data_IF_794815054718
#
_entry.id   IF_794815054718
#
_cell.length_a   1.000
_cell.length_b   1.000
_cell.length_c   1.000
_cell.angle_alpha   90.00
_cell.angle_beta   90.00
_cell.angle_gamma   90.00
#
_symmetry.space_group_name_H-M   'P 1'
#
loop_
_entity.id
_entity.type
_entity.pdbx_description
1 polymer ?
#
# COMPACT_ATOMS: atom_id res chain seq x y z
N UNK A 1 7.99 -6.27 -14.47
CA UNK A 1 7.18 -7.23 -14.72
C UNK A 1 6.10 -6.82 -16.40
N UNK A 2 6.10 -7.00 -17.76
CA UNK A 2 5.55 -6.37 -18.79
C UNK A 2 4.72 -7.87 -19.85
N UNK A 3 3.15 -7.77 -18.57
CA UNK A 3 2.61 -8.66 -19.05
C UNK A 3 1.68 -8.52 -20.03
N UNK A 4 1.55 -9.21 -21.52
CA UNK A 4 0.16 -8.67 -22.33
C UNK A 4 -0.62 -8.41 -21.95
N UNK A 5 -1.49 -9.14 -21.09
CA UNK A 5 -2.87 -10.02 -20.62
C UNK A 5 -2.90 -8.40 -19.66
N UNK A 6 -2.01 -8.02 -18.62
CA UNK A 6 -2.24 -6.94 -17.64
C UNK A 6 -2.40 -6.04 -18.64
N UNK A 7 -1.18 -5.41 -19.53
CA UNK A 7 -1.33 -4.61 -20.67
C UNK A 7 -2.55 -4.28 -21.08
N UNK A 8 -3.20 -5.05 -21.65
CA UNK A 8 -4.56 -5.36 -22.29
C UNK A 8 -5.76 -4.84 -21.58
N UNK A 9 -5.81 -5.53 -20.35
CA UNK A 9 -7.07 -5.29 -19.26
C UNK A 9 -7.04 -4.13 -18.58
N UNK A 10 -5.81 -3.31 -18.54
CA UNK A 10 -6.20 -2.14 -18.02
C UNK A 10 -6.43 -0.98 -19.31
N UNK A 11 -5.71 -1.37 -20.74
CA UNK A 11 -6.00 -0.78 -21.79
C UNK A 11 -7.95 -0.38 -22.39
N UNK A 12 -8.28 -1.87 -21.66
CA UNK A 12 -9.71 -1.78 -21.98
C UNK A 12 -10.43 -1.17 -20.90
N UNK A 13 -10.42 -1.34 -19.51
CA UNK A 13 -10.74 -0.47 -18.28
C UNK A 13 -10.58 1.39 -18.97
N UNK A 14 -9.25 2.04 -19.80
CA UNK A 14 -9.16 3.24 -20.00
C UNK A 14 -9.62 3.80 -21.27
N UNK A 15 -10.36 2.93 -22.46
CA UNK A 15 -11.48 2.69 -23.91
C UNK A 15 -12.50 2.53 -22.76
N UNK A 16 -13.03 2.01 -22.27
CA UNK A 16 -14.24 2.01 -21.29
C UNK A 16 -14.69 3.31 -20.51
N UNK A 17 -13.78 3.79 -19.98
CA UNK A 17 -14.03 5.23 -18.66
C UNK A 17 -14.22 6.30 -20.17
N UNK A 18 -13.35 6.21 -21.20
CA UNK A 18 -13.12 7.65 -21.86
C UNK A 18 -14.17 7.40 -22.61
N UNK A 19 -15.83 6.35 -23.06
CA UNK A 19 -16.44 6.20 -23.64
C UNK A 19 -17.54 6.84 -23.34
N UNK A 20 -17.80 6.64 -22.09
CA UNK A 20 -18.47 6.94 -20.84
C UNK A 20 -18.22 8.26 -20.86
N UNK A 21 -17.16 8.73 -20.52
CA UNK A 21 -16.61 10.13 -20.20
C UNK A 21 -17.48 11.02 -21.31
N UNK A 22 -17.13 11.17 -22.63
CA UNK A 22 -17.01 11.77 -23.78
C UNK A 22 -18.68 11.26 -24.21
N UNK A 23 -19.65 10.60 -23.44
CA UNK A 23 -20.93 10.50 -23.71
C UNK A 23 -22.14 10.35 -22.46
N UNK A 24 -22.74 12.02 -22.56
CA UNK A 24 -23.90 12.08 -21.51
C UNK A 24 -24.71 11.09 -21.67
N UNK A 25 -25.15 10.59 -22.90
CA UNK A 25 -26.38 9.90 -23.28
C UNK A 25 -25.75 8.65 -22.13
N UNK A 26 -24.50 7.77 -22.30
CA UNK A 26 -24.50 6.69 -22.08
C UNK A 26 -23.89 7.06 -20.26
N UNK A 27 -23.69 8.00 -19.97
CA UNK A 27 -23.26 7.90 -18.09
C UNK A 27 -24.85 7.93 -17.77
N UNK A 28 -25.86 9.01 -18.53
CA UNK A 28 -27.53 8.38 -18.20
C UNK A 28 -27.51 7.28 -17.95
N UNK A 29 -27.26 6.63 -19.07
CA UNK A 29 -27.95 5.55 -19.19
C UNK A 29 -27.27 4.20 -17.64
N UNK A 30 -25.80 4.32 -17.80
CA UNK A 30 -25.00 4.39 -16.72
C UNK A 30 -25.76 4.27 -15.24
N UNK A 31 -26.45 5.32 -14.98
CA UNK A 31 -26.67 5.94 -13.84
C UNK A 31 -28.47 5.22 -13.73
N UNK A 32 -29.23 4.95 -15.12
CA UNK A 32 -30.66 3.85 -14.62
C UNK A 32 -30.43 2.81 -14.24
N UNK A 33 -29.53 2.44 -15.23
CA UNK A 33 -28.70 0.70 -14.90
C UNK A 33 -28.18 0.34 -13.27
N UNK A 34 -27.36 1.04 -12.79
CA UNK A 34 -26.98 1.40 -11.50
C UNK A 34 -28.37 1.32 -10.26
N UNK A 35 -28.94 1.88 -10.91
CA UNK A 35 -30.42 2.20 -9.96
C UNK A 35 -30.99 0.88 -10.06
N UNK A 36 -31.46 -0.19 -11.49
CA UNK A 36 -31.28 -0.77 -11.70
C UNK A 36 -31.32 -2.39 -11.36
N UNK A 37 -30.03 -1.97 -10.53
CA UNK A 37 -29.06 -3.21 -10.48
C UNK A 37 -28.50 -3.38 -9.03
N UNK A 38 -29.03 -2.36 -8.08
CA UNK A 38 -29.12 -1.98 -6.72
C UNK A 38 -27.75 -1.49 -6.59
N UNK A 39 -26.93 -1.29 -7.52
CA UNK A 39 -25.67 -0.50 -7.56
C UNK A 39 -25.78 0.57 -7.17
N UNK A 40 -24.10 1.11 -6.31
CA UNK A 40 -23.99 2.58 -5.69
C UNK A 40 -23.96 3.46 -7.48
N UNK A 41 -24.71 4.58 -7.17
CA UNK A 41 -24.30 5.68 -8.69
C UNK A 41 -23.36 6.81 -8.99
N UNK A 42 -22.43 5.37 -8.95
CA UNK A 42 -20.83 6.17 -8.58
C UNK A 42 -20.28 6.61 -10.47
N UNK A 43 -19.79 7.02 -10.48
CA UNK A 43 -19.03 7.65 -12.27
C UNK A 43 -17.77 6.97 -11.89
N UNK A 44 -17.60 6.65 -13.22
CA UNK A 44 -16.45 6.10 -13.20
C UNK A 44 -15.12 7.11 -13.05
N UNK A 45 -14.12 6.46 -13.14
CA UNK A 45 -12.44 7.00 -12.60
C UNK A 45 -11.61 7.33 -13.83
N UNK A 46 -11.01 8.04 -14.10
CA UNK A 46 -9.78 7.97 -15.33
C UNK A 46 -9.10 8.37 -14.44
N UNK A 47 -8.06 7.52 -15.04
CA UNK A 47 -6.38 7.02 -14.85
C UNK A 47 -5.34 8.30 -14.85
N UNK A 48 -5.11 8.97 -14.13
CA UNK A 48 -4.36 10.62 -14.55
C UNK A 48 -2.91 10.01 -13.89
N UNK A 49 -2.22 10.68 -14.87
CA UNK A 49 -0.40 10.20 -14.47
C UNK A 49 0.20 11.00 -13.47
N UNK A 50 -0.81 12.17 -12.73
CA UNK A 50 -0.34 12.93 -12.20
C UNK A 50 -0.71 12.65 -10.17
N UNK A 51 -1.51 11.58 -10.20
CA UNK A 51 -2.38 10.98 -9.72
C UNK A 51 -1.92 9.67 -8.93
N UNK A 52 -1.12 9.92 -7.97
CA UNK A 52 -0.99 8.31 -7.16
C UNK A 52 -2.20 7.41 -7.13
N UNK A 53 -2.27 6.40 -7.12
CA UNK A 53 -3.56 5.50 -6.71
C UNK A 53 -4.65 5.38 -8.31
N UNK A 54 -4.55 6.75 -8.60
CA UNK A 54 -5.94 6.91 -9.86
C UNK A 54 -6.01 5.85 -10.82
N UNK A 55 -5.20 5.23 -11.30
CA UNK A 55 -5.20 3.47 -11.81
C UNK A 55 -5.89 2.20 -11.45
N UNK A 56 -5.23 2.26 -9.55
CA UNK A 56 -6.11 1.19 -9.32
C UNK A 56 -7.85 1.76 -8.75
N UNK A 57 -7.85 2.68 -8.52
CA UNK A 57 -8.98 3.29 -8.34
C UNK A 57 -10.13 2.99 -9.45
N UNK A 58 -9.49 3.13 -11.02
CA UNK A 58 -10.24 2.86 -12.12
C UNK A 58 -10.56 1.22 -11.74
N UNK A 59 -9.70 0.63 -11.73
CA UNK A 59 -9.35 -0.86 -12.28
C UNK A 59 -10.95 -1.00 -10.82
N UNK A 60 -10.69 -0.63 -9.58
CA UNK A 60 -11.63 -1.11 -8.97
C UNK A 60 -13.40 -0.84 -8.91
N UNK A 61 -13.31 0.86 -9.75
CA UNK A 61 -14.46 1.24 -9.63
C UNK A 61 -15.11 0.83 -11.21
N UNK A 62 -14.13 0.12 -12.41
CA UNK A 62 -14.60 -0.69 -13.08
C UNK A 62 -15.34 -2.00 -12.88
N UNK A 63 -14.35 -3.02 -11.83
CA UNK A 63 -14.66 -4.10 -11.44
C UNK A 63 -16.06 -3.90 -10.47
N UNK A 64 -16.57 -2.86 -9.92
CA UNK A 64 -17.97 -3.02 -8.90
C UNK A 64 -18.77 -2.26 -9.34
N UNK A 65 -18.82 -1.45 -11.03
CA UNK A 65 -19.88 -1.15 -12.22
C UNK A 65 -19.72 -2.25 -13.10
N UNK A 66 -19.39 -3.23 -13.22
CA UNK A 66 -19.32 -4.64 -14.00
C UNK A 66 -20.56 -5.19 -14.79
N UNK A 67 -21.62 -5.45 -14.40
CA UNK A 67 -22.65 -5.36 -14.68
C UNK A 67 -23.50 -4.52 -15.27
N UNK A 68 -23.35 -3.47 -15.03
CA UNK A 68 -24.08 -1.63 -15.60
C UNK A 68 -23.07 -1.76 -16.67
N UNK A 69 -21.82 -1.50 -16.37
CA UNK A 69 -20.63 -1.55 -17.85
C UNK A 69 -21.45 -2.51 -18.88
N UNK A 70 -21.61 -3.72 -18.83
CA UNK A 70 -21.79 -4.71 -19.40
C UNK A 70 -23.21 -4.87 -20.02
N UNK A 71 -23.92 -4.17 -19.83
CA UNK A 71 -25.30 -3.83 -19.83
C UNK A 71 -25.67 -2.76 -20.78
N UNK A 72 -24.92 -1.96 -20.32
CA UNK A 72 -25.15 -0.26 -21.22
C UNK A 72 -24.21 -0.81 -22.74
N UNK A 73 -22.91 -1.27 -22.41
CA UNK A 73 -21.84 -1.59 -23.41
C UNK A 73 -22.83 -2.65 -24.70
N UNK A 74 -23.15 -3.47 -24.24
CA UNK A 74 -24.07 -5.10 -24.97
C UNK A 74 -25.20 -3.69 -25.99
N UNK A 75 -25.93 -3.12 -25.41
CA UNK A 75 -27.20 -2.37 -26.09
C UNK A 75 -26.76 -1.72 -27.27
N UNK A 76 -25.22 -1.24 -27.87
CA UNK A 76 -24.89 -0.50 -28.46
C UNK A 76 -23.60 -1.17 -29.41
N UNK A 77 -24.04 -1.61 -30.80
CA UNK A 77 -23.72 -1.89 -31.89
C UNK A 77 -22.18 -1.31 -31.63
N UNK A 78 -21.70 -0.06 -31.77
CA UNK A 78 -20.20 0.35 -31.40
C UNK A 78 -19.31 -0.17 -30.17
N UNK A 79 -20.39 -0.21 -29.10
CA UNK A 79 -19.40 -0.03 -27.70
C UNK A 79 -19.63 -1.95 -27.42
N UNK A 80 -20.02 -2.72 -28.17
CA UNK A 80 -20.51 -4.42 -27.58
C UNK A 80 -18.67 -4.65 -27.50
N UNK A 81 -17.86 -4.19 -28.29
CA UNK A 81 -16.48 -4.88 -28.18
C UNK A 81 -15.58 -4.44 -27.01
N UNK A 82 -16.56 -3.41 -26.64
CA UNK A 82 -15.33 -2.88 -24.95
C UNK A 82 -16.30 -3.57 -23.61
N UNK A 83 -16.86 -5.01 -24.09
CA UNK A 83 -17.57 -5.63 -22.68
C UNK A 83 -16.33 -6.78 -21.91
N UNK A 84 -16.17 -6.00 -20.98
CA UNK A 84 -14.86 -7.53 -20.62
C UNK A 84 -15.17 -8.28 -20.63
N UNK A 85 -14.28 -9.66 -20.97
CA UNK A 85 -14.34 -10.86 -20.77
C UNK A 85 -14.30 -11.25 -19.61
N UNK A 86 -14.40 -12.44 -19.00
CA UNK A 86 -14.11 -12.94 -18.04
C UNK A 86 -12.51 -13.23 -17.56
N UNK A 87 -11.85 -13.23 -19.11
CA UNK A 87 -10.20 -13.26 -19.07
C UNK A 87 -9.81 -12.06 -18.41
N UNK A 88 -10.57 -11.27 -19.29
CA UNK A 88 -10.55 -9.45 -18.45
C UNK A 88 -10.60 -8.95 -16.86
N UNK A 89 -11.54 -9.22 -16.60
CA UNK A 89 -12.00 -9.77 -15.36
C UNK A 89 -11.18 -10.55 -14.71
N UNK A 90 -10.82 -11.75 -14.66
CA UNK A 90 -9.81 -12.37 -13.83
C UNK A 90 -8.77 -11.92 -13.71
N UNK A 91 -8.27 -11.30 -15.08
CA UNK A 91 -6.29 -10.54 -14.78
C UNK A 91 -6.83 -9.41 -14.04
N UNK A 92 -8.53 -7.90 -14.08
CA UNK A 92 -8.20 -7.21 -13.58
C UNK A 92 -8.30 -7.60 -11.76
N UNK A 93 -9.00 -8.39 -11.60
CA UNK A 93 -9.30 -8.91 -10.28
C UNK A 93 -8.04 -9.77 -9.88
N UNK A 94 -7.21 -9.93 -10.30
CA UNK A 94 -5.50 -10.38 -9.67
C UNK A 94 -5.03 -8.98 -9.36
N UNK A 95 -5.04 -8.17 -10.46
CA UNK A 95 -4.58 -7.07 -10.25
C UNK A 95 -4.93 -6.19 -8.78
N UNK A 96 -6.01 -5.69 -8.92
CA UNK A 96 -6.38 -5.70 -7.39
C UNK A 96 -6.42 -6.20 -6.76
N UNK A 97 -6.29 -7.55 -6.12
CA UNK A 97 -6.20 -8.22 -5.17
C UNK A 97 -4.45 -7.83 -4.44
N UNK A 98 -3.67 -7.64 -5.66
CA UNK A 98 -2.53 -7.26 -5.17
C UNK A 98 -2.20 -5.72 -4.42
N UNK A 99 -2.75 -5.20 -5.60
CA UNK A 99 -2.65 -3.80 -5.38
C UNK A 99 -3.56 -2.92 -4.27
N UNK A 100 -4.14 -3.22 -3.63
CA UNK A 100 -5.24 -2.59 -2.91
C UNK A 100 -4.84 -2.68 -1.60
N UNK A 101 -4.15 -3.80 -0.94
CA UNK A 101 -3.27 -4.10 0.45
C UNK A 101 -1.93 -2.54 0.23
N UNK A 102 -1.08 -2.46 -0.88
CA UNK A 102 -0.26 -2.08 -0.92
C UNK A 102 -1.25 -0.10 -1.02
N UNK A 103 -2.08 -0.10 -1.73
CA UNK A 103 -2.92 1.25 -1.92
C UNK A 103 -3.30 1.62 -0.15
N UNK A 104 -3.72 1.24 0.93
CA UNK A 104 -3.95 1.33 1.93
C UNK A 104 -3.18 1.45 2.58
N UNK A 105 -2.04 1.03 2.37
CA UNK A 105 -0.81 0.73 2.89
C UNK A 105 -0.42 2.37 3.09
N UNK A 106 -0.29 2.42 1.44
CA UNK A 106 0.59 3.89 0.67
C UNK A 106 -0.30 5.28 1.34
N UNK A 107 -2.06 5.39 1.73
CA UNK A 107 -2.83 5.75 2.15
C UNK A 107 -2.47 6.30 3.16
N UNK A 108 -2.81 5.51 4.05
CA UNK A 108 -2.11 5.50 5.54
C UNK A 108 -1.05 6.02 6.28
N UNK A 109 0.39 6.00 4.98
CA UNK A 109 1.56 6.35 5.33
C UNK A 109 1.43 7.87 5.24
N UNK A 110 0.40 7.99 3.79
CA UNK A 110 0.35 9.40 4.13
C UNK A 110 -0.28 10.03 4.60
N UNK A 111 -1.30 9.85 5.33
CA UNK A 111 -1.55 10.25 6.60
C UNK A 111 -1.31 10.40 8.42
N UNK A 112 -0.10 10.19 8.38
CA UNK A 112 0.64 9.92 9.66
C UNK A 112 1.62 11.20 9.30
N UNK A 113 1.54 12.03 10.67
CA UNK A 113 1.70 13.17 10.98
C UNK A 113 3.61 13.03 10.78
N UNK A 114 3.91 12.55 11.28
CA UNK A 114 5.51 11.77 11.28
C UNK A 114 5.64 10.56 10.84
N UNK A 115 6.69 10.66 10.01
CA UNK A 115 7.21 9.47 8.63
C UNK A 115 8.60 9.34 9.12
N UNK A 116 9.23 8.56 9.50
CA UNK A 116 10.73 8.65 9.46
C UNK A 116 11.73 7.53 8.81
N UNK A 117 12.47 7.79 8.51
CA UNK A 117 13.38 6.48 8.32
C UNK A 117 13.28 5.54 8.51
N UNK A 118 13.37 5.72 9.91
CA UNK A 118 13.02 3.92 10.83
C UNK A 118 11.58 3.19 10.29
N UNK A 119 11.01 3.83 9.53
CA UNK A 119 9.51 2.78 9.08
C UNK A 119 9.70 2.10 8.11
N UNK A 120 11.25 2.67 7.24
CA UNK A 120 11.66 1.68 5.91
C UNK A 120 11.62 -0.02 6.07
N UNK A 121 12.45 -0.17 7.31
CA UNK A 121 13.05 -1.42 7.29
C UNK A 121 11.92 -2.14 7.47
N UNK A 122 10.77 -2.04 9.27
CA UNK A 122 9.43 -2.26 9.16
C UNK A 122 8.44 -2.66 7.74
N UNK A 123 8.57 -1.65 6.80
CA UNK A 123 7.48 -2.24 6.00
C UNK A 123 8.49 -2.81 4.88
N UNK A 124 9.54 -2.77 4.34
CA UNK A 124 10.25 -4.01 3.52
C UNK A 124 10.15 -5.20 4.25
N UNK A 125 9.85 -5.30 5.68
CA UNK A 125 9.40 -6.78 6.39
C UNK A 125 8.35 -7.11 6.00
N UNK A 126 7.43 -6.02 6.71
CA UNK A 126 6.00 -6.17 6.38
C UNK A 126 5.49 -6.54 5.00
N UNK A 127 6.10 -6.02 3.80
CA UNK A 127 6.14 -6.51 2.59
C UNK A 127 6.36 -7.71 2.28
N UNK A 128 7.14 -8.27 2.41
CA UNK A 128 8.13 -9.48 2.26
C UNK A 128 7.24 -10.55 3.10
N UNK A 129 6.89 -10.92 3.79
CA UNK A 129 6.33 -11.15 4.97
C UNK A 129 5.00 -11.59 5.29
N UNK A 130 3.93 -10.76 4.63
CA UNK A 130 2.60 -10.84 4.82
C UNK A 130 2.66 -10.30 3.54
N UNK A 131 2.16 -8.88 3.40
CA UNK A 131 1.27 -8.15 2.13
C UNK A 131 1.38 -8.71 0.48
N UNK A 132 2.31 -8.63 0.85
CA UNK A 132 3.29 -9.21 -0.45
C UNK A 132 3.66 -10.88 -0.66
N UNK A 133 3.46 -11.36 0.92
CA UNK A 133 3.56 -13.24 0.65
C UNK A 133 3.09 -13.79 -0.34
N UNK A 134 3.41 -14.91 -1.29
CA UNK A 134 2.52 -15.33 -2.07
C UNK A 134 1.79 -16.53 -0.84
N UNK A 135 0.08 -16.81 -1.24
CA UNK A 135 -0.43 -17.76 -0.38
C UNK A 135 -0.99 -18.64 -1.14
N UNK A 136 -1.36 -19.96 -0.56
CA UNK A 136 -1.67 -20.88 -1.53
C UNK A 136 -2.75 -20.55 -2.54
N UNK A 137 -4.36 -19.74 -1.70
CA UNK A 137 -5.36 -19.47 -2.73
C UNK A 137 -4.68 -18.58 -3.99
N UNK A 138 -3.33 -17.95 -3.96
CA UNK A 138 -2.92 -17.09 -5.13
C UNK A 138 -3.22 -17.66 -6.51
N UNK A 139 -3.99 -17.04 -7.77
CA UNK A 139 -3.61 -17.48 -8.71
C UNK A 139 -1.82 -17.09 -9.27
N UNK A 140 -1.47 -17.52 -10.36
CA UNK A 140 0.03 -17.20 -11.03
C UNK A 140 0.18 -15.87 -11.31
N UNK A 141 -0.80 -14.84 -11.66
CA UNK A 141 -0.64 -13.66 -12.13
C UNK A 141 -0.50 -13.34 -10.79
N UNK A 142 -1.20 -13.22 -9.55
CA UNK A 142 -0.67 -12.87 -8.22
C UNK A 142 0.45 -13.46 -8.07
N UNK A 143 0.67 -14.35 -7.85
CA UNK A 143 1.93 -14.30 -7.71
C UNK A 143 3.40 -13.88 -7.95
N UNK A 144 3.22 -13.81 -9.34
CA UNK A 144 3.93 -13.24 -10.45
C UNK A 144 4.15 -11.57 -10.26
N UNK A 145 3.00 -10.98 -9.80
CA UNK A 145 2.85 -9.51 -9.47
C UNK A 145 3.79 -9.35 -7.89
N UNK A 146 3.51 -9.85 -7.16
CA UNK A 146 3.76 -9.99 -5.61
C UNK A 146 5.62 -10.21 -6.01
N UNK A 147 5.51 -10.96 -6.89
CA UNK A 147 7.39 -11.52 -6.75
C UNK A 147 8.21 -10.07 -7.09
N UNK A 148 7.47 -9.76 -8.51
CA UNK A 148 7.67 -8.89 -8.75
C UNK A 148 8.12 -7.07 -8.40
N UNK A 149 7.17 -6.84 -7.59
CA UNK A 149 6.77 -5.82 -6.61
C UNK A 149 8.21 -6.27 -5.36
N UNK A 150 8.50 -7.31 -4.84
CA UNK A 150 9.49 -8.04 -3.92
C UNK A 150 10.94 -8.07 -4.36
N UNK A 151 10.79 -8.50 -5.33
CA UNK A 151 12.45 -8.79 -5.84
C UNK A 151 13.05 -7.16 -6.10
N UNK A 152 11.85 -6.18 -6.81
CA UNK A 152 12.24 -5.00 -7.11
C UNK A 152 12.82 -4.62 -5.89
N UNK A 153 11.60 -3.93 -4.98
CA UNK A 153 11.60 -3.55 -3.59
C UNK A 153 13.13 -3.88 -3.07
N UNK A 154 13.55 -5.21 -2.92
CA UNK A 154 14.45 -6.04 -1.88
C UNK A 154 16.03 -5.05 -3.02
N UNK A 155 15.44 -5.43 -4.28
CA UNK A 155 16.55 -4.81 -4.92
C UNK A 155 17.09 -3.53 -4.70
N UNK A 156 16.25 -2.64 -4.79
CA UNK A 156 16.01 -1.27 -4.73
C UNK A 156 17.11 -0.40 -3.07
N UNK A 157 16.82 -1.60 -2.10
CA UNK A 157 16.92 -1.34 -1.00
C UNK A 157 18.45 -2.28 -0.71
N UNK A 158 18.85 -2.78 -1.51
CA UNK A 158 20.18 -3.92 -1.43
C UNK A 158 21.61 -3.39 -1.23
N UNK A 159 21.95 -2.00 -1.20
CA UNK A 159 23.07 -1.26 -1.04
C UNK A 159 23.14 -1.82 0.75
N UNK A 160 24.44 -2.10 0.48
CA UNK A 160 24.89 -2.28 2.47
C UNK A 160 24.85 -0.93 3.34
N UNK A 161 25.23 0.11 2.76
CA UNK A 161 25.51 1.41 3.15
C UNK A 161 24.31 1.60 4.04
N UNK A 162 23.20 1.47 2.50
CA UNK A 162 21.46 1.55 2.86
C UNK A 162 20.68 1.00 3.45
N UNK A 163 21.27 -0.37 3.90
CA UNK A 163 20.68 -1.63 4.61
C UNK A 163 20.92 -1.16 6.10
N UNK A 164 22.37 -0.78 6.37
CA UNK A 164 22.38 -0.57 7.60
C UNK A 164 22.49 0.96 7.90
N UNK A 165 22.40 1.52 7.36
CA UNK A 165 21.33 3.06 7.39
C UNK A 165 20.38 2.47 8.26
N UNK A 166 19.53 2.02 7.28
CA UNK A 166 18.21 1.25 7.63
C UNK A 166 17.80 0.58 8.93
N UNK A 167 18.58 0.04 9.47
CA UNK A 167 18.68 -0.99 10.26
C UNK A 167 18.91 -0.32 11.66
N UNK A 168 20.05 0.43 11.52
CA UNK A 168 20.19 1.43 12.47
C UNK A 168 18.79 3.02 12.85
N UNK A 169 18.95 2.95 12.28
CA UNK A 169 17.63 3.91 12.45
C UNK A 169 16.38 3.51 12.74
N UNK A 170 15.58 1.93 12.43
CA UNK A 170 14.97 1.13 13.14
C UNK A 170 15.21 0.93 14.53
N UNK A 171 16.16 0.62 14.42
CA UNK A 171 16.89 -0.31 16.31
C UNK A 171 16.89 0.69 17.10
N UNK A 172 17.09 1.81 16.69
CA UNK A 172 17.06 2.86 17.47
C UNK A 172 15.53 4.04 18.20
N UNK A 173 14.92 3.25 17.03
CA UNK A 173 13.48 3.89 17.27
C UNK A 173 12.32 3.20 18.08
N UNK A 174 12.16 3.46 19.42
CA UNK A 174 11.18 2.80 20.33
C UNK A 174 10.06 2.13 19.78
N UNK A 175 9.92 2.63 18.96
CA UNK A 175 8.53 1.71 18.78
C UNK A 175 8.68 0.31 17.53
N UNK A 176 10.10 0.03 17.40
CA UNK A 176 10.77 -0.97 16.31
C UNK A 176 11.49 -1.62 17.27
N UNK A 177 12.83 -0.93 18.16
CA UNK A 177 13.69 -1.74 18.55
C UNK A 177 14.07 -2.47 17.20
N UNK A 178 14.89 -3.95 18.05
CA UNK A 178 14.90 -5.18 17.45
C UNK A 178 13.95 -5.92 16.12
N UNK A 179 13.05 -5.51 16.72
CA UNK A 179 11.45 -6.83 16.22
C UNK A 179 11.58 -7.08 14.50
N UNK A 180 12.77 -5.92 13.64
CA UNK A 180 12.31 -6.22 12.01
C UNK A 180 13.69 -6.28 11.69
N UNK A 181 14.82 -6.79 12.78
CA UNK A 181 16.58 -7.22 12.80
C UNK A 181 16.82 -8.55 12.80
N UNK A 182 17.12 -9.27 12.12
CA UNK A 182 18.03 -10.04 12.23
C UNK A 182 18.68 -10.45 13.51
N UNK A 183 18.15 -11.42 13.92
CA UNK A 183 18.68 -11.88 15.69
C UNK A 183 20.17 -11.84 15.69
N UNK A 184 20.90 -12.45 14.64
CA UNK A 184 22.18 -12.41 14.69
C UNK A 184 23.10 -10.97 14.57
N UNK A 185 22.45 -9.68 13.88
CA UNK A 185 23.36 -8.75 13.92
C UNK A 185 22.51 -7.60 15.11
N UNK A 186 21.80 -8.06 15.84
CA UNK A 186 21.27 -6.90 17.17
C UNK A 186 22.16 -6.32 17.76
N UNK A 187 23.19 -7.88 17.87
CA UNK A 187 24.28 -7.38 19.06
C UNK A 187 25.48 -6.29 18.72
N UNK A 188 25.64 -6.44 17.40
CA UNK A 188 26.83 -5.77 16.45
C UNK A 188 25.68 -4.27 16.36
N UNK A 189 24.51 -4.00 16.39
CA UNK A 189 23.88 -3.32 15.88
C UNK A 189 23.72 -2.42 17.78
N UNK A 190 23.54 -2.69 18.47
CA UNK A 190 23.71 -2.38 19.76
C UNK A 190 25.38 -1.62 19.98
N UNK A 191 26.16 -2.46 20.09
CA UNK A 191 27.76 -2.20 20.17
C UNK A 191 27.76 -1.13 19.08
N UNK A 192 27.55 -0.94 18.01
CA UNK A 192 27.62 0.39 17.09
C UNK A 192 27.14 1.62 17.58
N UNK A 193 25.31 1.72 17.69
CA UNK A 193 24.67 2.39 18.28
C UNK A 193 25.21 3.30 19.92
N UNK A 194 25.92 2.46 20.90
CA UNK A 194 26.63 3.08 22.17
C UNK A 194 28.02 3.74 21.39
N UNK A 195 28.65 2.82 20.60
CA UNK A 195 30.01 3.78 20.13
C UNK A 195 29.69 4.88 19.51
N UNK A 196 28.43 5.27 18.69
CA UNK A 196 28.12 6.58 18.51
C UNK A 196 27.54 7.63 19.11
N UNK A 197 26.85 7.20 20.35
CA UNK A 197 26.38 7.99 21.71
C UNK A 197 27.86 8.84 22.03
N UNK A 198 28.62 7.69 22.33
CA UNK A 198 30.03 7.98 23.07
C UNK A 198 31.06 9.28 21.99
N UNK A 199 30.67 8.61 20.57
CA UNK A 199 31.70 9.68 20.01
C UNK A 199 30.56 11.41 19.89
N UNK A 200 29.87 11.12 19.81
CA UNK A 200 28.49 12.28 19.79
C UNK A 200 29.07 13.23 21.33
N UNK A 201 29.01 12.57 22.28
CA UNK A 201 29.07 12.77 23.53
C UNK A 201 30.51 13.53 23.71
N UNK A 202 31.72 12.97 23.18
CA UNK A 202 32.99 13.31 23.02
C UNK A 202 33.50 14.70 22.52
N UNK A 203 32.57 14.83 21.18
CA UNK A 203 32.33 15.76 20.43
C UNK A 203 31.64 16.90 20.90
N UNK A 204 30.58 16.71 21.61
CA UNK A 204 29.81 18.04 22.28
C UNK A 204 31.20 18.20 23.54
N UNK A 205 31.56 17.47 24.20
CA UNK A 205 32.87 18.05 25.32
C UNK A 205 33.31 19.21 24.87
N UNK A 206 33.46 19.10 22.92
CA UNK A 206 34.89 20.44 22.81
C UNK A 206 33.88 21.98 21.89
N UNK A 207 32.87 21.56 21.64
CA UNK A 207 32.00 22.66 21.31
C UNK A 207 30.87 23.44 22.46
N UNK A 208 30.89 24.74 22.89
CA UNK A 208 29.23 24.72 23.96
C UNK A 208 28.30 25.10 22.67
N UNK A 209 26.74 24.77 22.92
CA UNK A 209 26.25 24.51 22.20
C UNK A 209 25.67 26.28 22.01
N UNK A 210 25.30 26.76 20.41
CA UNK A 210 24.17 27.44 20.13
C UNK A 210 23.03 26.99 20.92
N UNK A 211 22.14 27.40 21.36
CA UNK A 211 20.49 27.29 21.61
C UNK A 211 19.77 26.25 20.53
N UNK A 212 20.29 25.14 20.53
CA UNK A 212 18.57 24.81 19.53
C UNK A 212 17.44 24.79 19.87
N UNK A 213 16.98 26.19 19.26
CA UNK A 213 15.45 26.33 19.31
C UNK A 213 14.69 25.45 18.79
N UNK A 214 14.13 24.60 19.76
CA UNK A 214 12.90 23.43 19.46
C UNK A 214 11.69 24.32 18.66
N UNK A 215 11.39 24.09 17.72
CA UNK A 215 9.76 24.74 17.15
C UNK A 215 8.80 24.85 18.35
N UNK A 216 8.63 25.64 19.48
CA UNK A 216 7.18 25.56 20.23
C UNK A 216 5.93 25.81 19.16
N UNK A 217 5.67 24.40 19.44
CA UNK A 217 4.43 23.92 18.42
C UNK A 217 2.85 24.96 19.37
N UNK A 218 2.32 25.99 18.46
CA UNK A 218 0.58 26.55 18.92
C UNK A 218 -0.16 24.91 19.72
N UNK A 219 -0.59 25.02 20.72
CA UNK A 219 -1.36 24.40 20.79
C UNK A 219 -2.68 24.41 20.03
N UNK A 220 -2.98 23.26 19.58
CA UNK A 220 -4.51 23.62 18.48
C UNK A 220 -5.46 23.74 19.73
N UNK A 221 -5.92 24.92 18.75
CA UNK A 221 -7.72 25.54 19.74
C UNK A 221 -8.57 23.83 19.56
N UNK A 222 -9.11 23.85 20.78
CA UNK A 222 -10.15 22.71 20.16
C UNK A 222 -11.67 23.55 19.60
N UNK A 223 -11.38 22.99 18.06
CA UNK A 223 -12.11 23.06 17.12
C UNK A 223 -12.60 21.55 16.72
N UNK A 224 -14.00 21.06 17.53
CA UNK A 224 -14.54 20.11 17.03
C UNK A 224 -14.91 19.61 15.25
N UNK A 225 -14.15 18.88 14.92
CA UNK A 225 -13.78 18.69 13.15
C UNK A 225 -14.33 17.37 13.19
N UNK A 226 -15.94 17.26 12.54
CA UNK A 226 -16.33 15.83 12.08
C UNK A 226 -15.38 14.59 12.23
N UNK A 227 -16.12 13.52 12.22
CA UNK A 227 -15.76 12.41 12.38
C UNK A 227 -15.62 11.95 10.42
N UNK A 228 -14.71 11.95 10.29
CA UNK A 228 -14.28 11.18 8.87
C UNK A 228 -14.20 9.78 8.96
N UNK A 229 -14.81 8.77 8.11
CA UNK A 229 -14.61 7.03 8.75
C UNK A 229 -13.40 6.61 8.78
N UNK A 230 -13.10 5.65 9.97
CA UNK A 230 -12.53 5.28 10.12
C UNK A 230 -11.13 4.07 9.30
N UNK A 231 -10.32 5.06 8.95
CA UNK A 231 -8.95 5.05 8.08
C UNK A 231 -8.18 4.21 8.50
N UNK A 232 -7.68 3.25 8.10
CA UNK A 232 -6.57 2.09 8.84
C UNK A 232 -5.30 3.48 8.95
N UNK A 233 -5.08 3.14 10.38
CA UNK A 233 -4.11 3.72 10.74
C UNK A 233 -2.31 2.90 10.08
N UNK A 234 -1.22 3.68 10.10
CA UNK A 234 0.24 2.94 9.83
C UNK A 234 -0.04 1.96 10.80
N UNK A 235 0.42 2.17 11.93
CA UNK A 235 0.30 1.58 13.25
C UNK A 235 -0.39 -0.01 13.15
N UNK A 236 -1.75 0.13 12.85
CA UNK A 236 -2.35 -1.49 12.22
C UNK A 236 -1.87 -2.44 11.69
N UNK A 237 -0.60 -1.64 10.83
CA UNK A 237 -0.31 -2.89 10.05
C UNK A 237 0.38 -3.33 10.61
N UNK A 238 1.85 -2.62 11.65
CA UNK A 238 2.68 -3.01 12.76
C UNK A 238 2.21 -3.94 13.49
N UNK A 239 0.58 -3.67 14.23
CA UNK A 239 0.20 -4.43 15.37
C UNK A 239 -0.24 -6.20 15.13
N UNK A 240 -0.50 -6.07 14.05
CA UNK A 240 -1.12 -7.27 13.82
C UNK A 240 -0.62 -8.41 14.03
N UNK A 241 0.37 -8.20 14.01
CA UNK A 241 1.67 -9.44 14.13
C UNK A 241 1.86 -9.58 15.69
N UNK A 242 1.60 -8.67 17.03
CA UNK A 242 1.72 -8.91 18.50
C UNK A 242 0.99 -10.32 18.59
N UNK A 243 -0.20 -10.89 18.09
CA UNK A 243 -1.29 -11.38 18.40
C UNK A 243 -0.53 -12.95 17.58
N UNK A 244 0.04 -13.04 16.67
CA UNK A 244 0.85 -14.03 16.33
C UNK A 244 2.05 -14.85 17.45
N UNK A 245 2.56 -14.34 17.66
CA UNK A 245 3.69 -14.93 18.27
C UNK A 245 3.25 -14.73 19.86
N UNK A 246 1.71 -14.65 20.59
CA UNK A 246 1.49 -15.39 21.63
C UNK A 246 0.99 -16.29 21.26
N UNK A 247 0.56 -17.12 20.00
CA UNK A 247 -0.09 -18.10 19.94
C UNK A 247 0.81 -19.28 19.78
N UNK A 248 2.10 -19.30 19.62
CA UNK A 248 2.76 -20.32 18.89
C UNK A 248 3.51 -21.03 20.16
N UNK A 249 3.24 -20.90 21.80
CA UNK A 249 4.37 -21.15 22.41
C UNK A 249 3.44 -21.78 23.54
N UNK A 250 2.63 -22.25 23.41
CA UNK A 250 1.34 -23.06 24.48
C UNK A 250 0.63 -24.99 23.74
N UNK A 251 1.77 -24.90 22.28
CA UNK A 251 1.47 -26.47 22.56
C UNK A 251 2.43 -27.27 22.60
N UNK A 252 3.69 -27.43 23.50
CA UNK A 252 4.26 -28.38 23.74
C UNK A 252 4.72 -28.61 24.47
N UNK A 253 3.90 -29.87 25.68
CA UNK A 253 4.17 -29.92 26.79
C UNK A 253 2.71 -30.87 27.14
N UNK A 254 3.07 -32.39 26.75
CA UNK A 254 2.30 -33.57 27.61
C UNK A 254 1.90 -34.41 26.34
N UNK A 255 2.59 -35.44 26.22
CA UNK A 255 2.49 -36.96 26.51
C UNK A 255 3.73 -37.88 26.82
#
# INVERSE_FOLDING_TARGET
MNDKRVTRAISLCKRIVSCFWYSWKKRRHLAEVQIQLGLPSHQLITESATRWGSRQQMIERVLEQEGALAKVLSNDKKTRHLVPTWQDLEVLEAVQKVLKPLQDFTDALSGEEYVTLSYVKPVLHLFNESLLACEEGDSELCKSIKTSIVEYLNRKYSDPATTDLLEIASFVDPRFRATYIVSEKVDALKHRAVLEVETLLADQSSCQPPYLRVPTVPEPADGEAAVAPKAKTLASFFKQRSHHHHCATNQEGGY
#
